data_IF_883133108824
#
_entry.id   IF_883133108824
#
_cell.length_a   1.000
_cell.length_b   1.000
_cell.length_c   1.000
_cell.angle_alpha   90.00
_cell.angle_beta   90.00
_cell.angle_gamma   90.00
#
_symmetry.space_group_name_H-M   'P 1'
#
loop_
_entity.id
_entity.type
_entity.pdbx_description
1 polymer ?
#
# COMPACT_ATOMS: atom_id res chain seq x y z
N UNK A 1 8.32 -10.60 -38.20
CA UNK A 1 8.82 -11.01 -36.85
C UNK A 1 8.79 -9.38 -35.92
N UNK A 2 7.65 -9.19 -35.40
CA UNK A 2 7.71 -7.54 -35.16
C UNK A 2 8.04 -7.87 -33.16
N UNK A 3 9.47 -7.73 -33.51
CA UNK A 3 10.37 -7.37 -32.08
C UNK A 3 9.75 -6.23 -30.71
N UNK A 4 8.65 -7.07 -29.98
CA UNK A 4 8.54 -6.33 -28.62
C UNK A 4 9.28 -5.08 -27.92
N UNK A 5 8.78 -3.84 -27.67
CA UNK A 5 9.68 -3.18 -27.39
C UNK A 5 9.54 -3.25 -26.30
N UNK A 6 10.64 -2.66 -25.41
CA UNK A 6 11.24 -2.89 -24.15
C UNK A 6 10.44 -2.07 -23.25
N UNK A 7 9.24 -1.55 -24.10
CA UNK A 7 8.26 -0.58 -22.91
C UNK A 7 7.02 -1.91 -22.75
N UNK A 8 7.11 -2.76 -22.90
CA UNK A 8 5.78 -3.63 -22.74
C UNK A 8 6.05 -4.65 -22.05
N UNK A 9 7.39 -4.95 -21.48
CA UNK A 9 7.47 -5.73 -20.44
C UNK A 9 7.03 -5.25 -18.96
N UNK A 10 6.17 -6.40 -18.49
CA UNK A 10 5.32 -6.11 -17.63
C UNK A 10 6.30 -6.59 -16.04
N UNK A 11 5.92 -5.10 -14.77
CA UNK A 11 7.00 -5.56 -14.11
C UNK A 11 6.97 -6.88 -13.23
N UNK A 12 8.11 -7.01 -13.00
CA UNK A 12 8.29 -8.65 -11.96
C UNK A 12 8.16 -8.52 -10.53
N UNK A 13 7.75 -10.04 -9.89
CA UNK A 13 7.12 -9.68 -8.65
C UNK A 13 8.52 -8.87 -7.56
N UNK A 14 9.78 -9.00 -7.71
CA UNK A 14 10.79 -8.58 -7.28
C UNK A 14 10.85 -7.00 -7.40
N UNK A 15 10.47 -6.51 -8.64
CA UNK A 15 10.11 -5.18 -8.80
C UNK A 15 9.09 -4.61 -8.16
N UNK A 16 7.72 -5.12 -8.01
CA UNK A 16 6.89 -4.76 -7.52
C UNK A 16 6.68 -4.33 -5.74
N UNK A 17 7.71 -5.79 -5.37
CA UNK A 17 7.56 -5.62 -3.96
C UNK A 17 9.02 -4.27 -3.78
N UNK A 18 10.14 -4.48 -4.42
CA UNK A 18 10.86 -3.06 -3.90
C UNK A 18 10.65 -1.70 -4.38
N UNK A 19 9.50 -1.60 -5.23
CA UNK A 19 8.78 -0.24 -5.38
C UNK A 19 7.87 -0.53 -4.31
N UNK A 20 6.88 -1.21 -3.65
CA UNK A 20 5.85 -0.97 -2.57
C UNK A 20 6.88 -0.38 -1.47
N UNK A 21 7.97 -0.90 -0.69
CA UNK A 21 9.07 -1.19 -0.43
C UNK A 21 9.52 0.46 -0.01
N UNK A 22 9.95 0.85 -0.94
CA UNK A 22 10.69 1.99 -1.51
C UNK A 22 9.95 3.04 -0.99
N UNK A 23 8.40 3.29 -1.25
CA UNK A 23 7.37 3.97 -0.88
C UNK A 23 6.73 3.83 0.57
N UNK A 24 6.76 2.40 1.22
CA UNK A 24 6.78 2.13 2.40
C UNK A 24 7.62 3.18 3.34
N UNK A 25 9.03 2.89 2.61
CA UNK A 25 10.40 3.58 3.70
C UNK A 25 10.04 4.94 3.87
N UNK A 26 10.20 5.41 2.50
CA UNK A 26 10.53 7.03 2.10
C UNK A 26 9.12 7.99 2.49
N UNK A 27 8.10 7.34 1.35
CA UNK A 27 6.53 8.16 1.79
C UNK A 27 6.12 8.31 3.16
N UNK A 28 5.80 6.82 3.13
CA UNK A 28 4.35 6.29 4.60
C UNK A 28 5.31 6.41 6.12
N UNK A 29 6.56 6.16 6.30
CA UNK A 29 7.47 6.30 7.61
C UNK A 29 8.09 7.30 7.23
N UNK A 30 8.93 7.61 6.08
CA UNK A 30 9.57 8.78 6.18
C UNK A 30 8.82 10.09 6.27
N UNK A 31 7.60 10.65 5.95
CA UNK A 31 6.70 11.35 6.31
C UNK A 31 6.23 11.29 7.66
N UNK A 32 6.29 9.97 8.26
CA UNK A 32 5.52 9.68 9.36
C UNK A 32 3.58 9.78 8.67
N UNK A 33 3.62 9.24 7.85
CA UNK A 33 1.25 9.45 7.91
C UNK A 33 1.27 8.26 8.05
N UNK A 34 1.92 7.24 8.62
CA UNK A 34 1.19 6.22 9.03
C UNK A 34 2.34 6.03 10.75
N UNK A 35 2.18 6.67 12.11
CA UNK A 35 2.95 6.15 13.25
C UNK A 35 3.17 4.74 13.65
N UNK A 36 1.96 3.67 12.95
CA UNK A 36 1.84 2.62 13.16
C UNK A 36 3.25 1.24 12.58
N UNK A 37 3.18 2.13 11.21
CA UNK A 37 3.85 1.61 10.26
C UNK A 37 5.35 1.09 10.51
N UNK A 38 6.03 1.76 11.26
CA UNK A 38 7.59 1.67 11.35
C UNK A 38 7.95 0.45 12.32
N UNK A 39 6.89 0.46 13.53
CA UNK A 39 7.26 -0.81 14.16
C UNK A 39 7.15 -2.19 13.73
N UNK A 40 6.14 -2.11 12.79
CA UNK A 40 5.65 -3.54 11.91
C UNK A 40 6.86 -3.91 10.49
N UNK A 41 7.42 -2.96 10.22
CA UNK A 41 8.41 -2.83 9.12
C UNK A 41 9.75 -3.36 10.04
N UNK A 42 10.20 -3.03 10.92
CA UNK A 42 11.53 -3.15 11.26
C UNK A 42 11.31 -4.34 12.25
N UNK A 43 9.88 -4.78 12.68
CA UNK A 43 9.83 -6.27 12.77
C UNK A 43 10.18 -6.97 11.87
N UNK A 44 10.02 -6.47 10.86
CA UNK A 44 9.78 -7.93 9.59
C UNK A 44 8.81 -8.42 9.60
N UNK A 45 7.40 -7.86 10.29
CA UNK A 45 6.03 -8.61 9.86
C UNK A 45 5.18 -8.36 8.95
N UNK A 46 5.44 -7.43 7.66
CA UNK A 46 4.72 -7.33 6.87
C UNK A 46 5.08 -8.30 5.64
N UNK A 47 3.91 -8.84 5.27
CA UNK A 47 3.82 -9.90 4.10
C UNK A 47 3.33 -9.05 2.84
N UNK A 48 4.73 -9.19 2.05
CA UNK A 48 4.29 -8.60 0.48
C UNK A 48 3.83 -9.71 -0.14
N UNK A 49 2.61 -9.82 -0.77
CA UNK A 49 2.01 -10.62 -1.63
C UNK A 49 1.58 -10.14 -3.06
N UNK A 50 2.30 -10.71 -4.17
CA UNK A 50 2.08 -9.75 -5.60
C UNK A 50 1.15 -11.02 -6.14
N UNK A 51 -0.02 -10.71 -6.29
CA UNK A 51 -0.95 -10.90 -7.15
C UNK A 51 -1.18 -10.79 -8.73
N UNK A 52 -0.96 -12.50 -9.49
CA UNK A 52 -1.01 -12.52 -10.61
C UNK A 52 -2.30 -12.51 -11.27
N UNK A 53 -3.30 -12.32 -10.13
CA UNK A 53 -4.63 -11.98 -10.69
C UNK A 53 -4.77 -10.57 -12.17
N UNK A 54 -5.37 -11.13 -13.40
CA UNK A 54 -5.76 -10.27 -14.07
C UNK A 54 -7.20 -9.83 -14.50
N UNK A 55 -8.05 -10.62 -13.41
CA UNK A 55 -9.59 -10.53 -13.82
C UNK A 55 -10.04 -9.76 -12.00
N UNK A 56 -10.61 -9.12 -11.98
CA UNK A 56 -11.65 -8.78 -10.30
C UNK A 56 -11.81 -10.36 -9.68
N UNK A 57 -12.57 -10.90 -10.71
CA UNK A 57 -12.72 -12.78 -10.07
C UNK A 57 -11.39 -13.41 -9.29
N UNK A 58 -10.33 -13.07 -10.21
CA UNK A 58 -8.76 -13.91 -9.59
C UNK A 58 -8.76 -13.20 -8.63
N UNK A 59 -8.34 -11.95 -8.40
CA UNK A 59 -8.39 -11.04 -7.11
C UNK A 59 -8.62 -11.55 -5.95
N UNK A 60 -10.31 -11.82 -6.16
CA UNK A 60 -11.35 -11.57 -5.25
C UNK A 60 -10.61 -13.06 -4.46
N UNK A 61 -10.49 -14.25 -5.52
CA UNK A 61 -9.97 -15.59 -4.54
C UNK A 61 -8.69 -15.45 -4.43
N UNK A 62 -7.94 -14.40 -4.62
CA UNK A 62 -6.56 -14.21 -4.04
C UNK A 62 -6.56 -13.42 -2.47
N UNK A 63 -7.65 -12.63 -2.61
CA UNK A 63 -7.50 -11.88 -1.34
C UNK A 63 -8.26 -12.78 -0.63
N UNK A 64 -9.47 -13.86 -0.91
CA UNK A 64 -9.43 -14.78 0.09
C UNK A 64 -8.97 -15.55 0.59
N UNK A 65 -7.91 -16.12 -0.01
CA UNK A 65 -6.98 -16.70 0.57
C UNK A 65 -5.59 -16.18 1.45
N UNK A 66 -5.59 -15.24 1.09
CA UNK A 66 -4.93 -14.05 1.79
C UNK A 66 -5.60 -13.83 2.94
N UNK A 67 -6.78 -13.24 3.15
CA UNK A 67 -7.56 -13.65 4.55
C UNK A 67 -7.02 -14.75 5.19
N UNK A 68 -7.34 -15.46 5.01
CA UNK A 68 -7.44 -16.80 5.79
C UNK A 68 -6.16 -17.19 5.76
N UNK A 69 -4.78 -16.36 5.38
CA UNK A 69 -3.45 -17.24 6.10
C UNK A 69 -3.19 -15.79 6.40
N UNK A 70 -3.49 -14.79 6.78
CA UNK A 70 -3.46 -13.62 7.56
C UNK A 70 -4.11 -14.12 8.92
N UNK A 71 -5.48 -14.30 9.44
CA UNK A 71 -6.04 -14.88 10.21
C UNK A 71 -5.38 -16.01 10.93
N UNK A 72 -4.78 -17.33 10.34
CA UNK A 72 -4.37 -18.43 10.59
C UNK A 72 -2.80 -18.00 11.12
N UNK A 73 -1.86 -17.00 10.20
CA UNK A 73 -0.99 -16.73 11.09
C UNK A 73 -0.55 -15.90 12.51
N UNK A 74 0.61 -16.45 13.22
CA UNK A 74 0.80 -15.67 14.61
C UNK A 74 1.17 -13.71 14.22
N UNK A 75 0.58 -13.26 15.27
CA UNK A 75 0.94 -12.08 14.96
C UNK A 75 2.35 -11.50 15.27
N UNK A 76 3.22 -12.76 15.96
CA UNK A 76 4.37 -12.31 16.13
C UNK A 76 5.19 -12.26 14.82
N UNK A 77 4.68 -13.30 13.65
CA UNK A 77 5.23 -13.09 12.66
C UNK A 77 5.04 -12.66 11.34
N UNK A 78 3.64 -12.66 11.41
CA UNK A 78 2.52 -11.78 10.29
C UNK A 78 1.72 -10.84 10.84
N UNK A 79 1.87 -9.49 10.95
CA UNK A 79 1.09 -8.47 11.54
C UNK A 79 -0.11 -7.99 10.39
N UNK A 80 0.72 -7.88 9.24
CA UNK A 80 0.23 -7.39 7.98
C UNK A 80 0.35 -8.03 6.89
N UNK A 81 -0.74 -7.77 5.78
CA UNK A 81 -0.05 -8.39 4.48
C UNK A 81 -0.50 -7.00 3.25
N UNK A 82 0.11 -6.90 2.90
CA UNK A 82 -0.11 -6.23 1.65
C UNK A 82 -0.17 -7.17 0.28
N UNK A 83 -1.57 -7.10 -0.49
CA UNK A 83 -1.94 -7.57 -1.39
C UNK A 83 -1.69 -7.05 -2.72
N UNK A 84 -0.52 -6.60 -3.52
CA UNK A 84 -0.44 -6.04 -4.60
C UNK A 84 -0.95 -6.33 -5.73
N UNK A 85 -1.62 -5.82 -6.72
CA UNK A 85 -2.46 -6.64 -7.78
C UNK A 85 -2.00 -5.50 -8.91
N UNK A 86 -0.60 -5.41 -9.52
CA UNK A 86 -0.54 -4.47 -10.54
C UNK A 86 -1.04 -5.07 -12.29
N UNK A 87 -1.84 -5.82 -12.03
CA UNK A 87 -2.03 -6.45 -13.14
C UNK A 87 -3.68 -6.06 -13.38
N UNK A 88 -4.21 -5.76 -12.23
CA UNK A 88 -6.18 -5.60 -12.74
C UNK A 88 -6.42 -4.63 -11.87
N UNK A 89 -7.42 -3.96 -11.94
CA UNK A 89 -8.29 -2.52 -11.50
C UNK A 89 -7.08 -1.53 -11.51
N UNK A 90 -6.26 -1.11 -12.92
CA UNK A 90 -5.45 -0.08 -12.52
C UNK A 90 -5.88 1.01 -12.95
N UNK A 91 -7.56 1.27 -13.03
CA UNK A 91 -8.64 2.45 -13.61
C UNK A 91 -8.73 2.50 -11.48
N UNK A 92 -8.75 3.87 -11.22
CA UNK A 92 -9.08 4.01 -10.14
C UNK A 92 -10.52 3.64 -9.00
N UNK A 93 -11.77 3.68 -10.29
CA UNK A 93 -12.93 3.86 -10.09
C UNK A 93 -13.52 2.05 -10.10
N UNK A 94 -12.80 1.32 -11.20
CA UNK A 94 -13.12 -0.10 -11.20
C UNK A 94 -12.31 -0.53 -9.56
N UNK A 95 -11.64 0.02 -9.52
CA UNK A 95 -10.90 -0.29 -7.86
C UNK A 95 -11.88 -0.17 -6.94
N UNK A 96 -12.50 1.11 -7.09
CA UNK A 96 -13.19 1.78 -5.66
C UNK A 96 -14.48 0.68 -5.92
N UNK A 97 -15.09 0.74 -6.79
CA UNK A 97 -16.21 -0.38 -6.61
C UNK A 97 -15.82 -1.58 -6.72
N UNK A 98 -14.29 -2.46 -6.46
CA UNK A 98 -14.31 -3.91 -6.31
C UNK A 98 -14.05 -3.58 -4.67
N UNK A 99 -14.21 -2.66 -3.97
CA UNK A 99 -13.42 -2.70 -2.80
C UNK A 99 -15.19 -2.74 -2.03
N UNK A 100 -16.47 -2.73 -2.40
CA UNK A 100 -17.47 -3.31 -2.11
C UNK A 100 -17.56 -5.17 -1.62
N UNK A 101 -16.14 -5.27 -2.42
CA UNK A 101 -16.45 -7.21 -2.85
C UNK A 101 -15.63 -7.92 -2.37
N UNK A 102 -14.53 -6.91 -1.43
CA UNK A 102 -13.35 -7.18 -1.00
C UNK A 102 -14.16 -7.03 0.35
N UNK A 103 -15.26 -6.49 0.89
CA UNK A 103 -15.21 -6.25 2.35
C UNK A 103 -16.38 -7.47 2.66
N UNK A 104 -17.46 -7.84 1.47
CA UNK A 104 -18.34 -9.25 1.58
C UNK A 104 -17.34 -10.03 1.89
N UNK A 105 -15.99 -10.21 1.53
CA UNK A 105 -15.18 -11.53 1.54
C UNK A 105 -15.13 -11.56 2.53
N UNK A 106 -14.98 -9.93 3.47
CA UNK A 106 -14.03 -10.43 4.82
C UNK A 106 -14.90 -10.86 6.18
N UNK A 107 -16.30 -10.55 5.63
CA UNK A 107 -17.72 -11.06 5.93
C UNK A 107 -18.21 -12.37 5.93
N UNK A 108 -18.08 -12.80 4.41
CA UNK A 108 -18.02 -14.28 3.99
C UNK A 108 -17.26 -15.47 5.24
N UNK A 109 -16.17 -14.29 5.09
CA UNK A 109 -15.03 -15.68 5.98
C UNK A 109 -15.07 -15.51 7.45
N UNK A 110 -16.21 -14.36 7.63
CA UNK A 110 -16.48 -14.19 9.59
C UNK A 110 -15.21 -13.72 10.01
N UNK A 111 -14.63 -13.04 9.52
CA UNK A 111 -13.71 -12.17 9.73
C UNK A 111 -13.60 -10.35 10.09
N UNK A 112 -14.58 -10.05 10.29
CA UNK A 112 -15.45 -9.14 10.95
C UNK A 112 -15.35 -8.63 12.33
N UNK A 113 -14.34 -7.70 12.76
CA UNK A 113 -14.39 -7.46 13.89
C UNK A 113 -12.48 -8.21 14.22
N UNK A 114 -12.35 -8.49 13.05
CA UNK A 114 -10.65 -9.47 13.11
C UNK A 114 -9.72 -9.05 12.09
N UNK A 115 -10.12 -8.91 10.88
CA UNK A 115 -9.13 -8.06 10.20
C UNK A 115 -10.23 -6.69 9.25
N UNK A 116 -9.53 -5.88 8.78
CA UNK A 116 -10.33 -4.80 7.93
C UNK A 116 -9.31 -4.59 6.53
N UNK A 117 -9.42 -3.75 6.16
CA UNK A 117 -8.72 -3.94 4.39
C UNK A 117 -8.99 -2.08 4.33
N UNK A 118 -7.38 -1.37 4.47
CA UNK A 118 -7.11 -0.16 3.91
C UNK A 118 -6.73 -0.01 2.15
N UNK A 119 -7.44 0.73 1.82
CA UNK A 119 -7.16 0.97 0.25
C UNK A 119 -5.92 1.92 -0.54
N UNK A 120 -5.36 1.45 -1.40
CA UNK A 120 -4.26 2.25 -1.55
C UNK A 120 -3.97 2.02 -3.43
N UNK A 121 -4.60 2.96 -3.94
CA UNK A 121 -4.29 2.85 -5.28
C UNK A 121 -2.85 3.99 -6.09
N UNK A 122 -2.34 3.97 -7.26
CA UNK A 122 -1.66 5.29 -7.70
C UNK A 122 -2.46 6.61 -8.04
N UNK A 123 -3.39 6.13 -8.90
CA UNK A 123 -4.47 6.93 -8.98
C UNK A 123 -5.76 7.45 -7.86
N UNK A 124 -5.57 7.29 -6.28
CA UNK A 124 -6.42 7.24 -5.14
C UNK A 124 -6.94 8.29 -5.19
N UNK A 125 -8.22 9.13 -5.06
CA UNK A 125 -9.03 10.49 -4.84
C UNK A 125 -10.29 10.37 -3.69
N UNK A 126 -10.14 11.17 -2.81
CA UNK A 126 -11.24 11.03 -1.86
C UNK A 126 -11.95 11.84 -2.19
N UNK A 127 -13.27 11.80 -1.91
CA UNK A 127 -14.57 12.22 -2.13
C UNK A 127 -15.11 13.52 -2.53
N UNK A 128 -14.26 14.21 -1.58
CA UNK A 128 -14.58 15.54 -1.45
C UNK A 128 -12.99 16.48 -2.37
N UNK A 129 -12.70 15.46 -2.81
CA UNK A 129 -11.14 16.26 -3.20
C UNK A 129 -11.29 16.26 -4.51
N UNK A 130 -10.21 17.03 -5.06
CA UNK A 130 -10.12 17.49 -7.20
C UNK A 130 -8.94 16.32 -7.25
N UNK A 131 -8.80 15.47 -8.22
CA UNK A 131 -7.48 14.85 -8.76
C UNK A 131 -6.31 14.91 -8.63
N UNK A 132 -6.03 16.24 -8.60
CA UNK A 132 -4.32 17.08 -8.42
C UNK A 132 -4.59 17.10 -6.93
N UNK A 133 -5.41 17.38 -5.91
CA UNK A 133 -5.20 17.79 -4.87
C UNK A 133 -4.23 16.25 -4.16
N UNK A 134 -3.11 17.42 -3.58
CA UNK A 134 -2.05 16.58 -2.80
C UNK A 134 -2.47 15.81 -1.36
N UNK A 135 -3.42 15.88 -1.04
CA UNK A 135 -4.14 15.12 -0.18
C UNK A 135 -4.68 13.43 -0.23
N UNK A 136 -5.13 13.31 -1.67
CA UNK A 136 -4.93 11.72 -2.08
C UNK A 136 -3.55 11.40 -1.81
N UNK A 137 -2.49 12.00 -1.91
CA UNK A 137 -1.35 11.32 -1.79
C UNK A 137 -1.51 10.34 -0.83
N UNK A 138 -1.82 10.67 0.48
CA UNK A 138 -1.75 10.07 1.55
C UNK A 138 -2.46 8.71 1.18
N UNK A 139 -2.88 7.66 0.04
CA UNK A 139 -3.49 6.74 0.11
C UNK A 139 -3.22 6.29 -1.64
N UNK A 140 -2.30 7.16 -1.96
CA UNK A 140 -1.76 7.29 -3.63
C UNK A 140 -0.38 5.94 -2.85
N UNK A 141 -0.17 5.08 -3.35
CA UNK A 141 1.06 3.69 -3.88
C UNK A 141 1.86 3.50 -4.98
N UNK A 142 2.54 2.92 -5.42
CA UNK A 142 2.83 2.29 -6.75
C UNK A 142 1.89 1.75 -7.35
N UNK A 143 1.50 0.81 -6.90
CA UNK A 143 0.56 -0.38 -7.47
C UNK A 143 -0.77 -0.03 -6.57
N UNK A 144 -1.51 -0.20 -7.34
CA UNK A 144 -3.37 -0.80 -6.71
C UNK A 144 -2.38 -2.00 -5.73
N UNK A 145 -3.18 -1.83 -3.98
CA UNK A 145 -2.97 -2.85 -3.45
C UNK A 145 -4.49 -2.67 -2.24
N UNK A 146 -4.42 -4.20 -2.12
CA UNK A 146 -5.21 -4.25 -0.48
C UNK A 146 -4.26 -4.36 0.60
N UNK A 147 -4.75 -3.41 1.56
CA UNK A 147 -3.60 -3.46 3.31
C UNK A 147 -4.57 -4.54 4.00
N UNK A 148 -4.33 -5.54 4.17
CA UNK A 148 -5.35 -7.03 5.45
C UNK A 148 -4.33 -6.29 6.57
N UNK A 149 -5.32 -5.56 7.28
CA UNK A 149 -5.34 -5.10 8.87
C UNK A 149 -5.49 -6.28 10.13
N UNK A 150 -4.81 -6.48 10.83
CA UNK A 150 -5.52 -6.89 12.18
C UNK A 150 -6.55 -5.86 12.94
N UNK A 151 -7.47 -6.03 13.11
CA UNK A 151 -8.54 -5.13 14.06
C UNK A 151 -7.59 -4.48 15.34
N UNK A 152 -7.62 -5.56 16.14
CA UNK A 152 -7.25 -5.62 17.20
C UNK A 152 -5.29 -4.74 17.32
N UNK A 153 -4.41 -5.02 16.02
CA UNK A 153 -3.18 -4.00 15.52
C UNK A 153 -3.68 -2.54 15.96
N UNK A 154 -4.87 -2.21 15.00
CA UNK A 154 -5.07 -0.71 14.58
C UNK A 154 -5.99 -0.68 16.06
N UNK A 155 -6.24 -1.35 16.75
CA UNK A 155 -6.83 -0.79 18.07
C UNK A 155 -5.69 -0.10 19.13
N UNK A 156 -4.64 -1.49 19.49
CA UNK A 156 -4.11 -0.91 20.08
C UNK A 156 -2.92 -0.02 19.94
N UNK A 157 -3.07 0.36 18.35
CA UNK A 157 -2.26 1.56 18.14
C UNK A 157 -2.99 2.88 18.33
N UNK A 158 -4.39 3.14 17.84
CA UNK A 158 -5.45 4.07 18.29
C UNK A 158 -5.24 4.62 19.63
N UNK A 159 -5.04 3.24 20.43
CA UNK A 159 -5.39 3.59 22.22
C UNK A 159 -3.58 4.23 22.51
N UNK A 160 -2.55 3.91 21.76
CA UNK A 160 -1.32 4.26 22.14
C UNK A 160 -1.37 6.19 21.33
N UNK A 161 -2.24 6.19 20.47
CA UNK A 161 -2.53 7.53 19.92
C UNK A 161 -3.62 7.96 19.98
N UNK A 162 -4.40 8.68 20.53
CA UNK A 162 -5.84 9.06 20.98
C UNK A 162 -6.01 9.97 19.89
N UNK A 163 -5.79 10.63 19.46
CA UNK A 163 -6.31 11.96 18.46
C UNK A 163 -5.76 11.33 16.93
N UNK A 164 -6.36 10.08 16.44
CA UNK A 164 -6.39 10.07 15.02
C UNK A 164 -6.74 11.20 14.41
N UNK A 165 -7.89 12.41 14.87
CA UNK A 165 -7.94 13.66 13.94
C UNK A 165 -6.74 14.48 14.09
N UNK A 166 -5.65 14.72 14.94
CA UNK A 166 -4.33 15.18 14.57
C UNK A 166 -3.64 14.50 13.57
N UNK A 167 -3.57 12.65 13.91
CA UNK A 167 -2.87 11.96 12.31
C UNK A 167 -3.20 12.28 11.15
N UNK A 168 -3.93 12.76 10.68
CA UNK A 168 -5.41 13.51 9.50
C UNK A 168 -4.99 14.73 9.19
N UNK A 169 -4.57 15.41 10.11
CA UNK A 169 -4.62 16.92 9.78
C UNK A 169 -2.93 16.70 9.40
N UNK A 170 -2.06 16.05 10.61
CA UNK A 170 -0.90 16.34 10.29
C UNK A 170 -0.27 15.91 8.99
N UNK A 171 -0.71 14.62 8.17
CA UNK A 171 -0.39 14.29 7.41
C UNK A 171 -0.86 15.22 6.08
N UNK A 172 -2.04 16.14 6.31
CA UNK A 172 -2.42 17.13 4.96
C UNK A 172 -1.29 17.95 5.29
N UNK A 173 -1.25 18.66 6.10
CA UNK A 173 -0.19 19.64 6.35
C UNK A 173 1.62 19.30 5.97
N UNK A 174 1.83 17.85 6.09
CA UNK A 174 3.25 17.31 5.90
C UNK A 174 2.91 17.36 3.80
N UNK A 175 1.98 17.08 3.77
CA UNK A 175 1.48 16.31 1.97
C UNK A 175 1.73 18.23 1.33
N UNK A 176 0.97 19.18 2.12
CA UNK A 176 1.11 20.43 1.26
C UNK A 176 1.97 21.50 1.14
N UNK A 177 2.81 20.93 2.49
CA UNK A 177 4.61 21.75 2.81
C UNK A 177 5.73 20.70 1.60
N UNK A 178 5.25 19.14 1.70
CA UNK A 178 6.18 18.83 0.36
C UNK A 178 6.16 19.03 -0.95
N UNK A 179 4.16 19.28 -1.40
CA UNK A 179 4.25 19.58 -2.89
C UNK A 179 4.15 18.51 -3.52
N UNK A 180 3.61 18.14 -4.86
CA UNK A 180 4.29 17.17 -5.48
C UNK A 180 5.33 17.19 -6.09
N UNK A 181 5.83 18.29 -5.80
CA UNK A 181 7.52 18.13 -6.83
C UNK A 181 8.25 17.01 -5.82
N UNK A 182 8.31 17.56 -4.34
CA UNK A 182 8.42 16.95 -3.11
C UNK A 182 8.35 15.46 -3.24
N UNK A 183 6.84 15.55 -3.11
CA UNK A 183 6.49 13.63 -3.51
C UNK A 183 7.15 13.00 -4.83
N UNK A 184 6.98 13.84 -5.97
CA UNK A 184 8.27 13.02 -7.14
C UNK A 184 9.33 12.54 -6.96
N UNK A 185 10.43 13.30 -6.04
CA UNK A 185 11.27 13.17 -5.87
C UNK A 185 11.50 12.07 -4.46
N UNK A 186 10.57 12.00 -3.88
CA UNK A 186 10.60 11.40 -3.45
C UNK A 186 10.75 9.53 -3.65
N UNK A 187 9.17 9.20 -4.38
CA UNK A 187 9.19 7.63 -5.50
C UNK A 187 10.05 7.72 -5.99
N UNK A 188 10.87 8.90 -7.11
CA UNK A 188 11.80 8.21 -8.48
C UNK A 188 12.82 8.39 -8.16
N UNK A 189 13.43 8.80 -6.93
CA UNK A 189 15.07 8.18 -6.55
C UNK A 189 15.69 6.69 -6.54
N UNK A 190 15.37 6.53 -7.85
CA UNK A 190 15.49 4.66 -8.16
C UNK A 190 17.07 5.34 -7.88
N UNK A 191 17.93 4.79 -7.19
CA UNK A 191 19.22 4.33 -7.09
C UNK A 191 20.63 4.91 -7.52
N UNK A 192 20.59 6.32 -7.48
CA UNK A 192 22.01 7.06 -7.44
C UNK A 192 22.67 6.25 -6.72
N UNK A 193 23.25 4.96 -6.76
CA UNK A 193 25.06 4.81 -5.90
C UNK A 193 25.59 5.50 -6.16
N UNK A 194 26.17 6.40 -5.26
CA UNK A 194 27.22 7.67 -5.78
C UNK A 194 28.09 6.29 -5.40
N UNK A 195 28.81 6.04 -6.96
CA UNK A 195 30.15 5.59 -7.12
C UNK A 195 30.96 7.05 -7.01
N UNK A 196 31.39 6.74 -5.43
CA UNK A 196 32.53 7.96 -4.86
C UNK A 196 33.65 7.05 -5.15
N UNK A 197 34.44 7.19 -6.36
CA UNK A 197 35.63 7.04 -6.62
C UNK A 197 36.99 6.97 -5.29
N UNK A 198 37.35 5.31 -5.39
CA UNK A 198 38.65 5.38 -4.73
C UNK A 198 39.58 5.36 -6.18
N UNK A 199 40.45 6.77 -6.02
CA UNK A 199 41.35 7.83 -6.88
C UNK A 199 42.35 7.95 -5.79
N UNK A 200 43.68 7.37 -5.17
CA UNK A 200 44.30 7.80 -4.68
C UNK A 200 45.48 6.78 -3.99
#
# INVERSE_FOLDING_TARGET
MTEASPADAQPGDAEVIAATRTWLEKAVIGLNLCPFAKAVHVHARIRYCVSAARSPALLLEALMAELRALAAADPQRCETTLLIHPYVLGDFLDYNEFLARADDAVAELGLRGVIQIASFHPGYQFADCSADDIENYTNRSPYPMLHLLREASVERAVTSHPDTTAIYRNNIETLRRLGHEGWRRLTEDRGQKTEDGDSG
#
